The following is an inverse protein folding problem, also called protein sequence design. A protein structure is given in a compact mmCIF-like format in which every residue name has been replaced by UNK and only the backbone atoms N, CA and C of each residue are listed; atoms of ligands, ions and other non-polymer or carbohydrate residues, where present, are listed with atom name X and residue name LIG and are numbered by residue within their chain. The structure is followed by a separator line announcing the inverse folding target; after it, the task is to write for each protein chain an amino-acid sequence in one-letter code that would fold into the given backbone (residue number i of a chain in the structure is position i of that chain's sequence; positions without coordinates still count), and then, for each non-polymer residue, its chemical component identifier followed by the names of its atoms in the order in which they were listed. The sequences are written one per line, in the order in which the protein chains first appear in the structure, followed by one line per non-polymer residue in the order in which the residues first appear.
data_IF_397092319795
#
_entry.id   IF_397092319795
#
_cell.length_a   1.000
_cell.length_b   1.000
_cell.length_c   1.000
_cell.angle_alpha   90.00
_cell.angle_beta   90.00
_cell.angle_gamma   90.00
#
_symmetry.space_group_name_H-M   'P 1'
#
loop_
_entity.id
_entity.type
_entity.pdbx_description
1 polymer ?
#
# COMPACT_ATOMS: atom_id res chain seq x y z
N UNK A 1 -35.23 18.64 -2.03
CA UNK A 1 -34.92 17.83 -1.35
C UNK A 1 -33.68 17.24 -1.14
N UNK A 2 -32.76 17.12 -0.50
CA UNK A 2 -31.53 16.77 -0.41
C UNK A 2 -31.50 15.43 -0.76
N UNK A 3 -31.28 14.52 -1.85
CA UNK A 3 -30.55 13.20 -1.86
C UNK A 3 -29.57 13.04 -0.71
N UNK A 4 -29.80 11.88 0.23
CA UNK A 4 -29.44 11.68 1.46
C UNK A 4 -28.39 10.38 0.59
N UNK A 5 -27.14 10.70 -0.06
CA UNK A 5 -26.44 9.78 -0.59
C UNK A 5 -25.57 8.88 0.66
N UNK A 6 -26.33 7.65 1.08
CA UNK A 6 -25.95 6.74 1.87
C UNK A 6 -24.57 6.58 1.26
N UNK A 7 -23.35 6.88 1.89
CA UNK A 7 -22.29 6.48 1.57
C UNK A 7 -21.96 4.80 1.93
N UNK A 8 -22.42 3.91 1.05
CA UNK A 8 -21.76 2.60 1.16
C UNK A 8 -20.62 2.32 0.89
N UNK A 9 -20.37 1.89 2.50
CA UNK A 9 -18.90 1.09 2.00
C UNK A 9 -17.77 1.56 1.38
N UNK A 10 -17.02 3.08 2.00
CA UNK A 10 -15.62 3.54 1.41
C UNK A 10 -14.86 2.44 2.13
N UNK A 11 -14.03 1.76 1.49
CA UNK A 11 -13.06 0.91 1.88
C UNK A 11 -11.98 1.41 2.54
N UNK A 12 -11.24 1.02 3.56
CA UNK A 12 -10.01 1.70 3.56
C UNK A 12 -8.78 1.29 2.67
N UNK A 13 -8.60 0.39 2.06
CA UNK A 13 -7.95 -0.17 1.08
C UNK A 13 -8.37 -0.68 0.04
N UNK A 14 -7.64 -0.27 -1.40
CA UNK A 14 -8.01 -0.98 -3.05
C UNK A 14 -7.50 -2.01 -2.70
N UNK A 15 -7.79 -2.66 -4.07
CA UNK A 15 -7.48 -4.03 -4.12
C UNK A 15 -7.14 -4.42 -5.23
N UNK A 16 -5.90 -5.49 -5.43
CA UNK A 16 -5.46 -5.99 -6.41
C UNK A 16 -5.54 -7.42 -6.37
N UNK A 17 -6.70 -8.42 -6.37
CA UNK A 17 -6.97 -9.64 -6.02
C UNK A 17 -7.10 -10.69 -7.11
N UNK A 18 -6.67 -11.94 -7.05
CA UNK A 18 -6.70 -12.91 -8.24
C UNK A 18 -6.99 -14.18 -7.51
N UNK A 19 -7.85 -13.79 -6.45
CA UNK A 19 -8.27 -15.31 -5.83
C UNK A 19 -9.77 -15.74 -5.87
N UNK A 20 -9.82 -17.02 -5.52
CA UNK A 20 -11.11 -17.24 -5.63
C UNK A 20 -12.36 -16.79 -4.90
N UNK A 21 -13.89 -16.77 -5.46
CA UNK A 21 -14.37 -16.02 -5.13
C UNK A 21 -14.91 -16.31 -3.41
N UNK A 22 -14.40 -17.47 -3.21
CA UNK A 22 -15.33 -18.35 -2.13
C UNK A 22 -14.34 -17.67 -0.60
N UNK A 23 -12.89 -17.05 -1.21
CA UNK A 23 -12.21 -16.29 -0.42
C UNK A 23 -12.29 -14.70 -0.10
N UNK A 24 -12.90 -14.41 -0.70
CA UNK A 24 -12.96 -12.99 -0.97
C UNK A 24 -13.61 -12.10 0.60
N UNK A 25 -14.69 -13.15 0.66
CA UNK A 25 -15.31 -12.41 2.28
C UNK A 25 -14.29 -12.65 3.22
N UNK A 26 -13.02 -13.48 3.21
CA UNK A 26 -12.21 -13.99 4.29
C UNK A 26 -10.95 -12.43 4.28
N UNK A 27 -10.64 -12.00 2.97
CA UNK A 27 -10.24 -10.66 2.49
C UNK A 27 -10.83 -9.50 2.85
N UNK A 28 -12.24 -9.64 2.55
CA UNK A 28 -12.67 -7.89 3.50
C UNK A 28 -12.30 -8.20 4.79
N UNK A 29 -12.48 -9.29 5.39
CA UNK A 29 -12.34 -9.22 7.21
C UNK A 29 -10.64 -9.14 7.25
N UNK A 30 -9.51 -9.39 6.86
CA UNK A 30 -8.15 -9.24 6.53
C UNK A 30 -8.22 -7.29 5.97
N UNK A 31 -9.06 -6.96 5.40
CA UNK A 31 -8.77 -5.39 5.13
C UNK A 31 -9.92 -4.39 6.22
N UNK A 32 -10.63 -5.60 6.58
CA UNK A 32 -11.23 -4.76 7.99
C UNK A 32 -10.52 -4.81 9.44
N UNK A 33 -9.88 -5.62 9.47
CA UNK A 33 -8.88 -5.86 10.79
C UNK A 33 -7.87 -4.92 10.54
N UNK A 34 -7.01 -4.57 9.51
CA UNK A 34 -6.48 -3.79 9.26
C UNK A 34 -6.77 -1.91 8.91
N UNK A 35 -8.21 -1.52 8.47
CA UNK A 35 -8.84 -0.79 8.86
C UNK A 35 -8.59 0.07 10.20
N UNK A 36 -8.90 -0.68 10.99
CA UNK A 36 -8.51 0.06 12.75
C UNK A 36 -7.61 0.81 13.13
N UNK A 37 -6.35 0.42 12.23
CA UNK A 37 -5.05 0.77 12.27
C UNK A 37 -5.24 2.22 11.39
N UNK A 38 -5.96 2.97 11.04
CA UNK A 38 -5.77 4.10 9.80
C UNK A 38 -6.06 5.07 11.43
N UNK A 39 -4.90 6.10 11.12
CA UNK A 39 -5.32 7.20 12.09
C UNK A 39 -5.12 8.59 11.66
N UNK A 40 -5.97 9.54 12.30
CA UNK A 40 -5.41 11.09 11.92
C UNK A 40 -4.39 11.68 12.59
N UNK A 41 -3.60 11.93 11.23
CA UNK A 41 -2.74 13.15 11.85
C UNK A 41 -2.11 14.00 11.18
N UNK A 42 -2.13 15.09 11.86
CA UNK A 42 -2.25 16.53 11.47
C UNK A 42 -3.57 17.04 9.92
N UNK A 43 -4.70 16.37 10.48
CA UNK A 43 -5.48 15.81 9.76
C UNK A 43 -5.88 15.21 8.33
N UNK A 44 -4.40 14.37 8.26
CA UNK A 44 -4.63 13.52 7.48
C UNK A 44 -5.21 12.13 7.82
N UNK A 45 -5.75 11.59 7.27
CA UNK A 45 -5.25 9.58 7.48
C UNK A 45 -4.14 9.34 7.15
N UNK A 46 -3.43 8.21 7.78
CA UNK A 46 -2.13 7.52 8.30
C UNK A 46 -2.30 6.32 8.68
N UNK A 47 -1.48 5.38 8.15
CA UNK A 47 -1.70 3.88 8.09
C UNK A 47 -0.39 3.85 9.75
N UNK A 48 -1.09 3.35 10.69
CA UNK A 48 -0.14 3.24 11.59
C UNK A 48 0.46 1.49 11.72
N UNK A 49 1.43 1.52 11.20
CA UNK A 49 2.15 0.18 11.05
C UNK A 49 2.49 -0.12 12.34
N UNK A 50 3.20 0.19 13.02
CA UNK A 50 3.63 0.07 14.51
C UNK A 50 2.20 -1.29 15.17
N UNK A 51 1.50 0.09 15.69
CA UNK A 51 0.00 -0.82 16.54
C UNK A 51 -0.18 -1.90 15.36
N UNK A 52 -1.12 -1.60 14.02
CA UNK A 52 -0.87 -2.91 13.00
C UNK A 52 -0.16 -4.08 13.39
N UNK A 53 1.24 -3.68 13.44
CA UNK A 53 2.22 -4.65 13.25
C UNK A 53 2.17 -5.58 14.89
N UNK A 54 1.92 -5.19 16.00
CA UNK A 54 1.67 -5.15 17.25
C UNK A 54 0.71 -6.15 17.35
N UNK A 55 -0.48 -5.57 17.00
CA UNK A 55 -2.12 -6.52 16.51
C UNK A 55 -1.93 -7.90 16.42
N UNK A 56 -0.99 -7.86 14.87
CA UNK A 56 -0.85 -8.92 14.37
C UNK A 56 0.06 -10.18 14.96
N UNK A 57 0.97 -9.78 15.54
CA UNK A 57 1.68 -10.28 16.51
C UNK A 57 1.21 -11.13 17.86
N UNK A 58 -0.02 -10.38 18.49
CA UNK A 58 -0.71 -10.60 19.64
C UNK A 58 -1.83 -11.46 18.92
N UNK A 59 -2.17 -11.89 18.13
CA UNK A 59 -3.57 -12.71 17.26
C UNK A 59 -3.06 -14.24 17.53
N UNK A 60 -3.58 -14.85 18.10
CA UNK A 60 -3.68 -16.14 18.48
C UNK A 60 -4.29 -17.21 17.66
N UNK A 61 -4.71 -16.37 16.68
CA UNK A 61 -5.12 -17.48 15.66
C UNK A 61 -4.38 -17.79 14.54
N UNK A 62 -5.21 -19.11 13.95
CA UNK A 62 -3.85 -20.08 12.68
C UNK A 62 -3.95 -19.73 11.38
N UNK A 63 -5.40 -18.78 11.43
CA UNK A 63 -5.90 -18.54 9.98
C UNK A 63 -5.45 -17.15 9.39
N UNK A 64 -4.67 -16.90 10.03
CA UNK A 64 -3.55 -15.61 9.88
C UNK A 64 -2.20 -15.54 10.26
N UNK A 65 -1.47 -15.92 9.31
CA UNK A 65 -0.04 -16.62 9.58
C UNK A 65 0.80 -14.80 8.76
N UNK A 66 1.59 -14.70 10.07
CA UNK A 66 2.47 -13.71 8.95
C UNK A 66 3.97 -13.96 8.60
N UNK A 67 4.04 -13.49 7.21
CA UNK A 67 5.23 -14.08 6.80
C UNK A 67 6.94 -13.07 6.83
N UNK A 68 7.68 -12.64 7.00
CA UNK A 68 8.65 -11.89 7.30
C UNK A 68 9.80 -11.75 5.64
N UNK A 69 10.52 -10.82 6.16
CA UNK A 69 10.83 -10.80 4.46
C UNK A 69 12.22 -11.91 4.93
N UNK A 70 12.58 -12.32 3.39
CA UNK A 70 13.86 -13.26 3.91
C UNK A 70 14.83 -12.28 3.88
N UNK A 71 15.94 -12.22 5.04
CA UNK A 71 17.26 -11.92 5.25
C UNK A 71 18.18 -11.94 4.29
N UNK A 72 18.06 -12.82 3.30
CA UNK A 72 19.16 -13.18 1.84
C UNK A 72 18.27 -12.11 0.77
N UNK A 73 17.25 -11.91 1.04
CA UNK A 73 16.66 -10.54 -0.32
C UNK A 73 16.21 -9.28 0.14
N UNK A 74 16.82 -8.72 1.18
CA UNK A 74 16.59 -7.51 1.70
C UNK A 74 17.70 -6.91 1.81
N UNK A 75 18.54 -6.28 0.37
CA UNK A 75 19.39 -5.90 -0.20
C UNK A 75 19.14 -4.17 -0.52
N UNK A 76 17.61 -3.77 -0.28
CA UNK A 76 17.81 -2.65 -0.54
C UNK A 76 17.69 -1.51 0.16
N UNK A 77 18.20 -0.49 0.99
CA UNK A 77 18.83 0.32 2.13
C UNK A 77 18.32 0.53 3.55
N UNK A 78 18.41 -0.27 4.14
CA UNK A 78 18.02 -0.30 5.46
C UNK A 78 19.36 0.94 6.26
N UNK A 79 18.24 2.39 6.59
CA UNK A 79 18.57 3.09 7.95
C UNK A 79 17.93 2.29 9.15
N UNK A 80 18.44 1.94 9.89
CA UNK A 80 17.91 1.72 10.97
C UNK A 80 17.76 2.72 11.91
N UNK A 81 16.32 2.19 12.67
CA UNK A 81 15.55 2.45 13.43
C UNK A 81 15.05 1.38 14.18
N UNK A 82 15.80 0.44 15.23
CA UNK A 82 15.02 -0.08 16.05
C UNK A 82 13.81 -0.59 16.31
N UNK A 83 13.79 -2.05 15.72
CA UNK A 83 12.62 -3.69 16.14
C UNK A 83 14.01 -4.04 15.70
N UNK A 84 14.30 -5.44 17.37
CA UNK A 84 15.60 -5.91 16.52
C UNK A 84 14.67 -7.65 16.13
N UNK A 85 15.02 -7.67 14.51
CA UNK A 85 14.80 -9.01 13.66
C UNK A 85 13.76 -9.43 13.30
N UNK A 86 12.32 -8.28 13.22
CA UNK A 86 10.67 -8.34 12.62
C UNK A 86 10.81 -7.00 11.84
N UNK A 87 11.06 -6.83 10.57
CA UNK A 87 11.07 -5.81 9.87
C UNK A 87 9.53 -6.13 8.89
N UNK A 88 9.39 -4.47 8.40
CA UNK A 88 8.36 -4.59 7.35
C UNK A 88 8.86 -5.01 5.98
N UNK A 89 8.06 -5.53 5.42
CA UNK A 89 8.86 -5.00 3.78
C UNK A 89 8.96 -3.54 3.06
N UNK A 90 9.93 -3.07 2.79
CA UNK A 90 10.37 -1.93 2.45
C UNK A 90 10.80 -1.66 1.56
N UNK A 91 10.47 -1.00 0.38
CA UNK A 91 10.97 -0.70 -1.03
C UNK A 91 10.98 1.31 -0.93
N UNK A 92 11.89 1.61 -1.88
CA UNK A 92 12.30 3.35 -1.70
C UNK A 92 12.16 3.52 -3.39
N UNK A 93 12.11 4.09 -4.49
CA UNK A 93 12.05 4.69 -5.41
C UNK A 93 12.21 6.17 -5.49
N UNK A 94 13.92 6.96 -5.40
CA UNK A 94 14.38 6.04 -6.30
C UNK A 94 15.38 5.85 -4.94
N UNK A 95 15.84 4.93 -5.32
CA UNK A 95 17.31 4.09 -4.24
C UNK A 95 18.18 5.20 -3.91
N UNK A 96 17.85 5.36 -2.18
CA UNK A 96 18.88 6.08 -1.98
C UNK A 96 20.29 6.38 -2.13
N UNK A 97 21.07 5.42 -2.73
CA UNK A 97 21.78 5.04 -2.98
C UNK A 97 22.32 6.40 -4.30
N UNK A 98 21.61 7.04 -4.81
CA UNK A 98 21.64 8.18 -6.20
C UNK A 98 21.71 9.84 -5.23
N UNK A 99 22.81 10.40 -5.24
CA UNK A 99 22.64 11.95 -4.82
C UNK A 99 21.74 12.77 -5.59
N UNK A 100 21.53 13.85 -4.71
CA UNK A 100 20.03 14.82 -4.97
C UNK A 100 19.85 15.26 -6.43
N UNK A 101 20.58 14.98 -7.32
CA UNK A 101 20.64 15.23 -8.57
C UNK A 101 19.46 14.35 -9.46
N UNK A 102 18.72 13.22 -8.80
CA UNK A 102 17.82 12.31 -9.69
C UNK A 102 17.04 13.24 -10.80
N UNK A 103 17.26 13.08 -12.52
CA UNK A 103 16.76 13.58 -12.94
C UNK A 103 14.89 13.19 -12.90
N UNK A 104 13.98 13.91 -13.16
CA UNK A 104 12.22 13.80 -13.30
C UNK A 104 12.28 11.98 -13.71
N UNK A 105 11.09 11.55 -13.32
CA UNK A 105 10.61 10.72 -13.44
C UNK A 105 9.13 10.44 -14.03
N UNK A 106 8.93 9.19 -14.86
CA UNK A 106 7.17 9.18 -15.04
C UNK A 106 6.88 9.01 -14.10
N UNK A 107 5.35 8.63 -14.00
CA UNK A 107 4.51 7.86 -13.57
C UNK A 107 4.68 6.28 -13.70
N UNK A 108 5.15 5.89 -14.90
CA UNK A 108 5.28 4.56 -15.33
C UNK A 108 6.29 4.29 -14.68
N UNK A 109 7.80 4.70 -14.35
CA UNK A 109 8.92 3.93 -13.98
C UNK A 109 8.50 3.78 -12.31
N UNK A 110 7.68 4.82 -11.50
CA UNK A 110 7.49 4.18 -10.51
C UNK A 110 6.30 2.73 -10.27
N UNK A 111 5.41 2.73 -11.16
CA UNK A 111 4.51 1.44 -11.53
C UNK A 111 5.61 0.43 -11.81
N UNK A 112 6.32 0.57 -12.65
CA UNK A 112 7.50 -0.80 -12.81
C UNK A 112 8.26 -0.79 -11.41
N UNK A 113 8.75 0.01 -11.15
CA UNK A 113 9.56 -0.20 -9.69
C UNK A 113 8.66 -1.09 -8.68
N UNK A 114 7.25 -0.71 -8.76
CA UNK A 114 6.43 -0.90 -7.85
C UNK A 114 5.98 -2.90 -7.89
N UNK A 115 5.88 -3.03 -9.26
CA UNK A 115 5.73 -4.53 -9.89
C UNK A 115 7.58 -5.39 -9.61
N UNK A 116 8.38 -4.70 -9.63
CA UNK A 116 9.60 -5.06 -9.54
C UNK A 116 9.96 -5.49 -7.52
N UNK A 117 9.16 -4.68 -7.39
CA UNK A 117 9.35 -5.32 -5.35
C UNK A 117 8.17 -6.18 -5.13
N UNK A 118 7.30 -6.62 -5.71
CA UNK A 118 6.09 -7.42 -5.44
C UNK A 118 6.09 -8.40 -6.02
N UNK A 119 7.20 -8.37 -7.01
CA UNK A 119 7.54 -9.93 -7.63
C UNK A 119 8.46 -10.79 -7.16
N UNK A 120 10.06 -9.88 -6.84
CA UNK A 120 10.53 -9.90 -6.84
C UNK A 120 11.45 -10.38 -5.20
N UNK A 121 10.88 -9.38 -4.51
CA UNK A 121 11.09 -8.77 -2.93
C UNK A 121 10.06 -9.38 -2.37
N UNK A 122 9.17 -9.05 -2.52
CA UNK A 122 7.90 -9.58 -1.44
C UNK A 122 7.28 -10.64 -1.98
N UNK A 123 7.53 -11.20 -3.09
CA UNK A 123 7.46 -12.74 -3.88
C UNK A 123 5.83 -12.88 -3.79
N UNK A 124 4.95 -12.08 -3.96
CA UNK A 124 3.32 -11.97 -4.30
C UNK A 124 3.27 -12.87 -5.90
N UNK A 125 2.54 -13.91 -6.10
CA UNK A 125 2.35 -14.58 -7.35
C UNK A 125 0.87 -13.77 -8.20
N UNK A 126 1.32 -12.50 -8.42
CA UNK A 126 0.18 -11.91 -9.20
C UNK A 126 1.04 -11.39 -10.03
N UNK A 127 0.08 -11.34 -11.25
CA UNK A 127 0.12 -10.90 -12.41
C UNK A 127 1.05 -9.47 -12.26
N UNK A 128 2.02 -8.72 -13.03
CA UNK A 128 2.52 -7.99 -13.08
C UNK A 128 1.58 -6.84 -13.59
N UNK A 129 1.29 -6.85 -14.71
CA UNK A 129 0.10 -6.13 -15.28
C UNK A 129 -0.92 -5.94 -14.95
N UNK A 130 -1.34 -6.71 -14.00
CA UNK A 130 -2.53 -6.22 -12.67
C UNK A 130 -2.04 -5.24 -11.85
N UNK A 131 -0.75 -5.71 -11.31
CA UNK A 131 0.18 -4.83 -10.72
C UNK A 131 0.05 -3.85 -11.11
N UNK A 132 0.61 -3.24 -11.86
CA UNK A 132 0.59 -2.24 -12.91
C UNK A 132 -0.56 -1.47 -12.96
N UNK A 133 -1.45 -1.63 -13.16
CA UNK A 133 -2.26 -1.05 -13.80
C UNK A 133 -3.33 -0.82 -12.63
N UNK A 134 -3.70 -1.63 -11.64
CA UNK A 134 -3.87 -0.93 -10.65
C UNK A 134 -3.70 0.14 -9.96
N UNK A 135 -2.26 -0.02 -9.54
CA UNK A 135 -1.28 1.17 -9.06
C UNK A 135 -1.20 2.50 -10.27
N UNK A 136 -1.39 2.39 -11.61
CA UNK A 136 -1.29 3.24 -12.32
C UNK A 136 -2.49 4.27 -12.40
N UNK A 137 -3.73 2.91 -12.48
CA UNK A 137 -4.81 3.82 -12.37
C UNK A 137 -5.36 4.56 -10.64
N UNK A 138 -4.80 4.17 -9.89
CA UNK A 138 -4.39 5.16 -8.42
C UNK A 138 -3.79 6.38 -8.88
N UNK A 139 -2.55 6.43 -9.14
CA UNK A 139 -1.75 7.32 -9.53
C UNK A 139 -2.65 8.34 -10.25
N UNK A 140 -3.23 8.00 -11.37
CA UNK A 140 -3.64 8.94 -12.46
C UNK A 140 -4.74 9.16 -12.18
N UNK A 141 -5.21 8.96 -11.18
CA UNK A 141 -6.96 9.06 -10.59
C UNK A 141 -6.82 8.92 -8.72
N UNK A 142 -6.19 10.05 -8.63
CA UNK A 142 -6.51 10.24 -7.18
C UNK A 142 -7.12 10.76 -6.82
N UNK A 143 -7.99 12.15 -7.36
CA UNK A 143 -9.43 12.50 -7.35
C UNK A 143 -10.59 11.33 -6.45
N UNK A 144 -10.49 10.64 -7.41
CA UNK A 144 -11.39 8.98 -7.09
C UNK A 144 -10.77 8.42 -6.04
N UNK A 145 -9.40 7.78 -6.03
CA UNK A 145 -8.67 7.20 -5.15
C UNK A 145 -9.27 7.76 -3.25
N UNK A 146 -9.18 9.18 -3.61
CA UNK A 146 -9.45 10.27 -2.40
C UNK A 146 -10.84 9.87 -1.85
N UNK A 147 -11.98 9.94 -2.81
CA UNK A 147 -13.26 10.22 -2.77
C UNK A 147 -13.59 8.38 -2.32
N UNK A 148 -12.75 7.30 -2.78
CA UNK A 148 -13.10 6.09 -1.92
C UNK A 148 -12.61 5.98 -0.96
N UNK A 149 -11.91 6.44 -0.23
CA UNK A 149 -10.82 5.95 0.83
C UNK A 149 -10.32 5.27 0.78
N UNK A 150 -9.33 5.08 0.36
CA UNK A 150 -8.05 4.09 0.28
C UNK A 150 -7.42 5.13 -0.33
N UNK A 151 -6.78 6.82 -0.57
CA UNK A 151 -6.26 7.20 -0.96
C UNK A 151 -6.10 8.96 0.22
N UNK A 152 -5.33 9.01 0.93
CA UNK A 152 -4.78 10.80 1.43
C UNK A 152 -3.44 11.58 1.26
N UNK A 153 -4.34 12.64 1.12
CA UNK A 153 -3.26 13.67 0.73
C UNK A 153 -2.95 14.21 2.02
N UNK A 154 -1.23 14.68 1.82
CA UNK A 154 -0.78 15.33 2.81
C UNK A 154 -0.24 16.35 2.14
N UNK A 155 0.64 17.45 2.89
CA UNK A 155 0.85 18.96 2.40
C UNK A 155 2.30 18.94 3.86
N UNK A 156 3.74 19.00 2.68
CA UNK A 156 4.52 19.42 3.64
C UNK A 156 4.60 20.41 4.31
N UNK A 157 4.85 21.01 5.52
CA UNK A 157 4.86 21.99 6.43
C UNK A 157 5.74 22.87 5.75
N UNK A 158 6.69 23.22 4.74
CA UNK A 158 7.01 23.46 4.03
C UNK A 158 6.50 24.09 2.76
N UNK A 159 5.26 23.76 2.17
CA UNK A 159 4.73 24.18 1.21
C UNK A 159 5.51 23.93 0.32
N UNK A 160 6.54 23.21 -0.14
CA UNK A 160 7.36 23.14 -1.65
C UNK A 160 7.00 21.62 -2.05
N UNK A 161 6.45 20.76 -1.17
CA UNK A 161 6.51 19.40 -1.47
C UNK A 161 5.22 18.84 -1.20
N UNK A 162 4.28 17.88 -1.54
CA UNK A 162 3.11 17.39 -1.13
C UNK A 162 3.32 15.83 -1.37
N UNK A 163 2.65 15.28 -0.83
CA UNK A 163 2.25 13.47 -0.95
C UNK A 163 1.02 12.90 -1.11
N UNK A 164 0.59 11.34 -1.09
CA UNK A 164 -0.19 10.81 -0.99
C UNK A 164 0.02 9.26 -0.30
N UNK A 165 -0.72 9.05 0.62
CA UNK A 165 -0.93 7.68 1.15
C UNK A 165 -1.98 6.91 -0.01
N UNK A 166 -1.37 5.76 -0.89
CA UNK A 166 -2.16 5.12 -0.78
C UNK A 166 -2.26 3.65 -0.21
N UNK A 167 -3.62 3.06 -0.51
CA UNK A 167 -3.50 1.61 0.84
C UNK A 167 -4.10 0.51 -0.19
N UNK A 168 -3.39 -0.30 -0.49
CA UNK A 168 -4.07 -1.67 -1.31
C UNK A 168 -3.42 -3.16 -0.73
N UNK A 169 -4.73 -3.71 -0.65
CA UNK A 169 -3.87 -5.11 -0.43
C UNK A 169 -3.86 -5.77 -1.97
N UNK A 170 -2.93 -6.63 -1.97
CA UNK A 170 -2.21 -7.24 -2.93
C UNK A 170 -2.93 -8.69 -2.58
N UNK A 171 -3.41 -9.60 -3.05
CA UNK A 171 -3.82 -11.13 -2.81
C UNK A 171 -3.53 -12.16 -3.96
N UNK A 172 -2.98 -13.41 -3.65
CA UNK A 172 -3.11 -13.96 -4.96
C UNK A 172 -3.32 -15.85 -4.13
N UNK A 173 -3.83 -16.50 -5.06
CA UNK A 173 -4.74 -17.59 -4.24
C UNK A 173 -3.15 -18.95 -3.83
N UNK A 174 -3.12 -19.83 -2.91
CA UNK A 174 -2.40 -20.28 -2.31
C UNK A 174 -2.41 -21.68 -2.15
N UNK A 175 -3.67 -22.00 -2.24
CA UNK A 175 -5.01 -23.53 -2.47
C UNK A 175 -6.26 -22.93 -1.95
N UNK A 176 -7.04 -23.88 -1.99
CA UNK A 176 -8.67 -23.23 -2.23
C UNK A 176 -8.95 -22.73 -1.00
N UNK A 177 -8.40 -23.02 0.18
CA UNK A 177 -8.44 -22.73 1.37
C UNK A 177 -7.70 -21.45 2.07
N UNK A 178 -7.09 -20.84 1.20
CA UNK A 178 -5.97 -20.17 1.79
C UNK A 178 -5.30 -19.47 0.65
N UNK A 179 -4.81 -18.19 0.88
CA UNK A 179 -4.29 -17.08 -0.31
C UNK A 179 -3.25 -16.98 0.41
N UNK A 180 -2.08 -15.56 -0.03
CA UNK A 180 -0.83 -14.87 0.25
C UNK A 180 -1.80 -13.58 -0.22
N UNK A 181 -1.51 -12.59 0.89
CA UNK A 181 -2.56 -11.13 0.94
C UNK A 181 -0.95 -10.46 1.30
N UNK A 182 -0.66 -9.68 0.66
CA UNK A 182 0.62 -8.37 0.71
C UNK A 182 -0.29 -6.65 1.46
N UNK A 183 -1.00 -6.57 2.32
CA UNK A 183 -1.33 -5.51 3.48
C UNK A 183 -0.16 -4.57 3.03
N UNK A 184 -0.34 -3.10 2.40
CA UNK A 184 0.60 -2.08 2.07
C UNK A 184 0.16 -0.48 1.75
N UNK A 185 1.05 -0.04 1.62
CA UNK A 185 0.55 1.92 1.84
C UNK A 185 1.74 1.80 0.96
N UNK A 186 1.45 2.32 -0.08
CA UNK A 186 2.54 3.49 -1.04
C UNK A 186 2.46 5.24 -0.58
N UNK A 187 3.48 5.42 -0.14
CA UNK A 187 3.90 6.73 -0.20
C UNK A 187 4.45 7.74 -1.40
N UNK A 188 3.61 8.09 -2.07
CA UNK A 188 4.27 9.04 -3.07
C UNK A 188 4.09 10.53 -3.32
N UNK A 189 5.51 11.12 -3.00
CA UNK A 189 5.61 12.37 -2.97
C UNK A 189 6.05 12.85 -4.13
N UNK A 190 5.79 14.24 -4.58
CA UNK A 190 6.12 15.08 -5.89
C UNK A 190 6.39 16.57 -5.29
N UNK A 191 7.32 17.15 -5.99
CA UNK A 191 7.38 19.04 -5.91
C UNK A 191 6.02 19.66 -6.59
N UNK A 192 4.84 19.32 -5.99
CA UNK A 192 3.52 19.61 -6.51
C UNK A 192 3.27 20.49 -4.97
N UNK A 193 2.39 21.46 -5.34
CA UNK A 193 1.80 21.93 -3.92
C UNK A 193 0.83 22.13 -3.27
N UNK A 194 -0.56 21.89 -4.63
CA UNK A 194 -1.54 21.83 -4.10
C UNK A 194 -2.15 20.62 -4.70
N UNK A 195 -3.12 19.90 -4.01
CA UNK A 195 -4.06 18.33 -4.31
C UNK A 195 -4.65 17.96 -5.35
N UNK A 196 -4.57 19.46 -6.38
CA UNK A 196 -5.55 19.59 -7.60
C UNK A 196 -4.40 19.70 -8.03
N UNK A 197 -2.80 19.62 -8.00
CA UNK A 197 -2.22 19.07 -9.39
C UNK A 197 -2.35 18.26 -9.26
N UNK A 198 -2.07 17.44 -8.71
CA UNK A 198 -2.47 15.43 -8.31
C UNK A 198 -2.77 15.58 -9.79
N UNK A 199 -3.96 16.42 -10.05
CA UNK A 199 -5.46 15.53 -10.84
C UNK A 199 -4.63 15.71 -11.85
N UNK A 200 -5.21 14.58 -12.84
CA UNK A 200 -4.80 14.63 -14.48
C UNK A 200 -3.64 14.05 -14.58
N UNK A 201 -2.95 13.72 -13.88
CA UNK A 201 -1.57 12.94 -14.00
C UNK A 201 -1.76 11.33 -14.90
N UNK A 202 -0.97 11.37 -16.14
CA UNK A 202 -0.68 10.15 -16.91
C UNK A 202 0.49 9.42 -16.51
N UNK A 203 0.26 8.02 -17.36
CA UNK A 203 1.86 7.32 -17.57
C UNK A 203 3.19 8.16 -17.54
N UNK A 204 2.76 9.02 -18.28
CA UNK A 204 4.34 9.22 -19.36
C UNK A 204 4.25 11.19 -18.61
N UNK A 205 3.27 11.31 -17.41
CA UNK A 205 4.00 12.33 -16.48
C UNK A 205 4.94 12.59 -15.34
N UNK A 206 5.75 13.56 -15.77
CA UNK A 206 7.46 13.25 -14.88
C UNK A 206 7.37 14.73 -14.02
N UNK A 207 7.99 14.06 -13.12
CA UNK A 207 8.24 14.63 -11.75
C UNK A 207 9.59 13.86 -10.98
N UNK A 208 10.27 15.25 -10.28
CA UNK A 208 10.46 14.65 -8.86
C UNK A 208 9.75 13.84 -8.05
N UNK A 209 9.85 12.63 -8.15
CA UNK A 209 8.88 11.35 -7.14
C UNK A 209 9.78 10.72 -6.47
N UNK A 210 9.62 11.17 -5.23
CA UNK A 210 9.81 9.86 -4.22
C UNK A 210 8.53 8.74 -3.53
N UNK A 211 8.97 7.50 -3.91
CA UNK A 211 8.26 6.74 -3.12
C UNK A 211 8.42 5.61 -2.43
N UNK A 212 7.48 5.58 -1.28
CA UNK A 212 7.97 4.44 -0.38
C UNK A 212 6.73 3.29 -0.10
N UNK A 213 7.36 2.08 0.13
CA UNK A 213 6.37 0.89 -0.05
C UNK A 213 6.79 0.67 1.20
N UNK A 214 6.03 0.40 2.18
CA UNK A 214 5.60 -0.65 3.29
C UNK A 214 4.38 -1.69 3.77
N UNK A 215 4.65 -2.39 4.12
CA UNK A 215 3.78 -3.33 3.88
C UNK A 215 4.00 -4.47 5.08
N UNK A 216 3.04 -5.51 5.12
CA UNK A 216 3.46 -6.95 5.25
C UNK A 216 2.49 -8.00 4.77
N UNK A 217 3.22 -9.15 4.67
CA UNK A 217 2.83 -10.27 4.08
C UNK A 217 2.46 -11.50 4.50
N UNK A 218 1.43 -11.62 4.27
CA UNK A 218 0.25 -12.99 4.82
C UNK A 218 -0.06 -14.20 4.68
N UNK A 219 0.38 -15.21 5.27
CA UNK A 219 -0.73 -16.21 4.41
C UNK A 219 -2.18 -16.12 5.40
N UNK A 220 -2.72 -16.50 4.78
CA UNK A 220 -4.32 -16.11 5.43
C UNK A 220 -5.35 -17.42 4.90
N UNK A 221 -6.22 -18.07 5.78
CA UNK A 221 -7.09 -19.18 5.43
C UNK A 221 -8.30 -18.89 5.47
N UNK A 222 -9.33 -19.50 5.33
CA UNK A 222 -10.30 -19.17 4.70
C UNK A 222 -11.47 -19.44 6.32
N UNK A 223 -12.02 -18.26 6.39
CA UNK A 223 -12.50 -18.13 7.62
C UNK A 223 -12.10 -17.60 8.41
N UNK A 224 -11.27 -16.71 8.38
CA UNK A 224 -9.97 -15.71 9.25
C UNK A 224 -11.51 -14.56 9.21
N UNK A 225 -11.81 -13.73 10.60
CA UNK A 225 -12.09 -12.80 10.89
C UNK A 225 -12.05 -11.87 11.80
N UNK A 226 -12.21 -10.80 11.15
CA UNK A 226 -11.91 -9.46 12.55
C UNK A 226 -11.60 -9.81 13.52
N UNK A 227 -10.74 -9.61 14.43
CA UNK A 227 -10.70 -10.08 15.85
C UNK A 227 -11.70 -9.02 16.60
N UNK A 228 -12.02 -7.75 16.10
CA UNK A 228 -12.76 -6.68 16.36
C UNK A 228 -14.03 -6.91 16.32
#
# INVERSE_FOLDING_TARGET
MKNVQTTEDATVFDKCSQIDSDLFLTEMQLAKFAGHYLTIVDGAQAFDWDSFLAAVENYNGSDLVLIYPDSARSTAASTSSRLQNKELYKGIFPPLSKPRDDPPRAVSDICDYIVDFMREVVGIPIDGNAIYATVLNAFTNLEWATESGFADFSSSSTGTNSSYEYRVLFSSPLDSERFLSFVATIYLEADIHNQSGWWGLVSSSVQHFHCEILGLKFQVTKGFQDPY
#
